data_IF_623401276572
#
_entry.id   IF_623401276572
#
_cell.length_a   1.000
_cell.length_b   1.000
_cell.length_c   1.000
_cell.angle_alpha   90.00
_cell.angle_beta   90.00
_cell.angle_gamma   90.00
#
_symmetry.space_group_name_H-M   'P 1'
#
loop_
_entity.id
_entity.type
_entity.pdbx_description
1 polymer ?
#
# COMPACT_ATOMS: atom_id res chain seq x y z
N UNK A 1 -52.96 -14.45 81.90
CA UNK A 1 -51.76 -13.76 80.93
C UNK A 1 -51.13 -15.78 80.21
N UNK A 2 -51.46 -16.94 80.47
CA UNK A 2 -50.37 -18.00 79.94
C UNK A 2 -51.02 -18.21 78.60
N UNK A 3 -52.58 -17.34 78.21
CA UNK A 3 -52.89 -17.84 76.35
C UNK A 3 -52.43 -17.22 75.59
N UNK A 4 -51.64 -15.78 76.18
CA UNK A 4 -51.56 -14.81 74.96
C UNK A 4 -49.98 -14.71 74.07
N UNK A 5 -49.09 -15.51 75.32
CA UNK A 5 -47.73 -15.89 75.16
C UNK A 5 -47.85 -17.36 73.90
N UNK A 6 -48.68 -18.30 73.75
CA UNK A 6 -48.54 -19.17 73.13
C UNK A 6 -49.20 -18.94 71.31
N UNK A 7 -50.17 -17.76 71.28
CA UNK A 7 -50.31 -17.11 70.53
C UNK A 7 -48.99 -16.43 69.64
N UNK A 8 -48.42 -15.61 70.42
CA UNK A 8 -46.98 -14.76 70.20
C UNK A 8 -45.57 -15.68 69.57
N UNK A 9 -46.02 -17.23 70.00
CA UNK A 9 -44.95 -17.95 69.83
C UNK A 9 -45.34 -19.02 68.31
N UNK A 10 -46.25 -18.58 67.88
CA UNK A 10 -46.95 -19.65 66.69
C UNK A 10 -46.58 -18.20 65.20
N UNK A 11 -46.53 -16.96 65.86
CA UNK A 11 -46.82 -16.30 64.83
C UNK A 11 -45.30 -16.22 64.37
N UNK A 12 -44.46 -16.03 65.26
CA UNK A 12 -42.69 -15.90 65.36
C UNK A 12 -42.35 -17.06 64.53
N UNK A 13 -43.07 -18.12 64.52
CA UNK A 13 -42.58 -19.62 64.15
C UNK A 13 -42.77 -19.38 62.02
N UNK A 14 -44.23 -18.80 62.36
CA UNK A 14 -44.53 -18.95 61.15
C UNK A 14 -43.75 -17.47 59.67
N UNK A 15 -43.72 -16.58 60.80
CA UNK A 15 -42.68 -15.37 60.11
C UNK A 15 -41.12 -16.41 59.94
N UNK A 16 -40.84 -16.53 60.65
CA UNK A 16 -39.33 -17.47 60.02
C UNK A 16 -39.91 -18.24 59.11
N UNK A 17 -40.33 -19.39 58.79
CA UNK A 17 -40.29 -20.54 57.83
C UNK A 17 -40.75 -19.45 56.36
N UNK A 18 -41.81 -18.00 56.39
CA UNK A 18 -41.64 -17.62 55.42
C UNK A 18 -40.55 -16.84 54.90
N UNK A 19 -39.36 -16.02 56.06
CA UNK A 19 -38.51 -15.94 55.47
C UNK A 19 -37.41 -16.60 54.80
N UNK A 20 -37.00 -17.80 55.23
CA UNK A 20 -36.62 -18.98 54.75
C UNK A 20 -36.99 -19.38 53.30
N UNK A 21 -38.31 -19.50 53.32
CA UNK A 21 -39.15 -19.77 51.94
C UNK A 21 -38.60 -18.57 51.17
N UNK A 22 -38.52 -17.35 50.90
CA UNK A 22 -38.52 -16.43 50.12
C UNK A 22 -36.51 -16.12 50.04
N UNK A 23 -36.01 -16.58 51.33
CA UNK A 23 -34.23 -16.35 50.78
C UNK A 23 -34.13 -17.38 49.88
N UNK A 24 -34.58 -18.64 50.26
CA UNK A 24 -33.93 -20.11 48.98
C UNK A 24 -34.45 -19.26 47.71
N UNK A 25 -35.78 -19.23 47.62
CA UNK A 25 -36.37 -18.55 46.13
C UNK A 25 -34.84 -17.64 45.31
N UNK A 26 -34.53 -16.61 46.20
CA UNK A 26 -33.89 -15.78 45.70
C UNK A 26 -32.69 -16.41 45.22
N UNK A 27 -31.79 -16.81 45.94
CA UNK A 27 -30.56 -17.93 45.26
C UNK A 27 -30.75 -18.57 43.88
N UNK A 28 -32.07 -18.93 43.49
CA UNK A 28 -32.12 -20.30 42.75
C UNK A 28 -32.15 -19.11 41.38
N UNK A 29 -32.31 -17.91 41.57
CA UNK A 29 -32.51 -16.61 39.91
C UNK A 29 -31.26 -15.80 40.21
N UNK A 30 -29.99 -16.18 40.90
CA UNK A 30 -28.91 -15.34 40.68
C UNK A 30 -27.25 -16.07 40.08
N UNK A 31 -27.97 -17.19 39.55
CA UNK A 31 -27.10 -18.08 39.08
C UNK A 31 -27.69 -18.74 37.58
N UNK A 32 -28.72 -18.21 37.12
CA UNK A 32 -28.85 -18.11 35.68
C UNK A 32 -27.88 -17.50 34.43
N UNK A 33 -26.24 -18.26 35.13
CA UNK A 33 -25.68 -17.56 34.08
C UNK A 33 -26.20 -18.55 32.44
N UNK A 34 -26.60 -16.77 31.99
CA UNK A 34 -27.05 -17.03 30.30
C UNK A 34 -26.54 -18.04 29.60
N UNK A 35 -26.39 -19.74 29.62
CA UNK A 35 -25.04 -20.46 28.99
C UNK A 35 -25.12 -19.97 27.34
N UNK A 36 -24.25 -18.91 26.92
CA UNK A 36 -24.48 -18.34 25.65
C UNK A 36 -23.94 -20.24 24.85
N UNK A 37 -25.03 -20.57 23.48
CA UNK A 37 -24.82 -21.48 22.95
C UNK A 37 -23.63 -21.32 21.84
N UNK A 38 -23.56 -20.07 21.59
CA UNK A 38 -22.39 -19.19 20.50
C UNK A 38 -22.29 -18.34 21.21
N UNK A 39 -20.27 -18.63 21.16
CA UNK A 39 -19.67 -17.13 21.96
C UNK A 39 -18.73 -16.55 20.85
N UNK A 40 -18.66 -15.49 20.51
CA UNK A 40 -17.97 -14.79 19.30
C UNK A 40 -16.22 -14.50 20.11
N UNK A 41 -15.82 -14.53 19.14
CA UNK A 41 -13.94 -14.53 19.01
C UNK A 41 -14.34 -13.21 18.59
N UNK A 42 -13.34 -12.29 19.25
CA UNK A 42 -13.15 -10.67 18.80
C UNK A 42 -12.17 -10.45 17.12
N UNK A 43 -11.19 -11.31 17.49
CA UNK A 43 -10.49 -10.90 15.97
C UNK A 43 -9.84 -12.65 15.80
N UNK A 44 -10.12 -12.95 14.48
CA UNK A 44 -10.22 -14.44 14.06
C UNK A 44 -9.34 -14.17 12.88
N UNK A 45 -8.52 -15.23 12.30
CA UNK A 45 -7.83 -15.35 10.84
C UNK A 45 -8.22 -16.39 10.31
N UNK A 46 -8.65 -16.46 8.94
CA UNK A 46 -9.26 -17.91 8.03
C UNK A 46 -8.59 -17.38 6.60
N UNK A 47 -8.52 -18.63 6.21
CA UNK A 47 -8.06 -19.20 5.28
C UNK A 47 -9.14 -19.51 4.17
N UNK A 48 -9.96 -20.06 4.07
CA UNK A 48 -11.09 -20.38 3.54
C UNK A 48 -11.45 -19.02 2.26
N UNK A 49 -12.44 -19.02 1.50
CA UNK A 49 -13.24 -18.95 0.82
C UNK A 49 -14.41 -17.89 1.38
N UNK A 50 -14.50 -19.04 2.73
CA UNK A 50 -15.67 -18.30 3.37
C UNK A 50 -16.12 -18.59 5.01
N UNK A 51 -16.51 -18.21 5.48
CA UNK A 51 -16.45 -17.85 7.03
C UNK A 51 -17.38 -18.85 7.69
N UNK A 52 -17.10 -19.47 8.34
CA UNK A 52 -18.11 -20.91 9.23
C UNK A 52 -18.40 -19.89 10.42
N UNK A 53 -18.87 -21.22 11.45
CA UNK A 53 -19.28 -20.72 12.60
C UNK A 53 -18.40 -21.44 13.69
N UNK A 54 -17.23 -21.87 13.24
CA UNK A 54 -15.81 -22.82 13.76
C UNK A 54 -15.32 -21.92 14.04
N UNK A 55 -14.98 -20.60 13.08
CA UNK A 55 -13.56 -20.08 12.61
C UNK A 55 -14.47 -18.92 13.32
N UNK A 56 -15.68 -18.29 13.66
CA UNK A 56 -15.40 -16.90 14.40
C UNK A 56 -16.12 -17.01 15.80
N UNK A 57 -16.10 -18.18 16.46
CA UNK A 57 -16.80 -18.81 17.99
C UNK A 57 -15.83 -19.84 18.66
N UNK A 58 -15.95 -19.26 20.13
CA UNK A 58 -14.99 -20.50 20.64
C UNK A 58 -15.67 -21.33 21.33
N UNK A 59 -16.94 -21.33 21.24
CA UNK A 59 -18.24 -22.32 21.61
C UNK A 59 -19.50 -21.81 20.78
N UNK A 60 -20.09 -22.85 20.18
CA UNK A 60 -21.00 -24.16 19.33
C UNK A 60 -21.21 -24.98 19.63
N UNK A 61 -22.57 -25.13 19.01
CA UNK A 61 -23.16 -26.42 18.81
C UNK A 61 -22.49 -26.99 17.33
N UNK A 62 -22.59 -28.52 17.96
CA UNK A 62 -21.30 -29.13 16.86
C UNK A 62 -22.30 -29.50 15.76
N UNK A 63 -23.48 -29.33 15.43
CA UNK A 63 -24.51 -29.71 14.23
C UNK A 63 -24.42 -28.06 13.72
N UNK A 64 -23.71 -27.10 13.85
CA UNK A 64 -23.78 -26.00 13.15
C UNK A 64 -22.14 -25.73 12.79
N UNK A 65 -21.06 -26.38 13.15
CA UNK A 65 -19.85 -26.11 13.20
C UNK A 65 -19.32 -25.83 11.95
N UNK A 66 -19.49 -26.80 10.59
CA UNK A 66 -19.46 -26.36 8.96
C UNK A 66 -20.62 -25.62 8.50
N UNK A 67 -21.44 -25.05 9.19
CA UNK A 67 -22.18 -23.55 8.83
C UNK A 67 -21.70 -22.07 8.10
N UNK A 68 -21.88 -21.94 6.55
CA UNK A 68 -21.33 -21.16 6.23
C UNK A 68 -21.95 -19.77 7.19
N UNK A 69 -21.14 -18.62 7.66
CA UNK A 69 -21.83 -17.53 7.93
C UNK A 69 -22.16 -16.36 6.91
N UNK A 70 -20.73 -15.87 6.14
CA UNK A 70 -20.72 -15.31 5.32
C UNK A 70 -19.68 -15.75 3.78
N UNK A 71 -19.51 -15.12 2.99
CA UNK A 71 -18.47 -14.98 2.20
C UNK A 71 -16.76 -14.43 3.07
N UNK A 72 -15.80 -14.97 2.56
CA UNK A 72 -14.87 -14.19 3.27
C UNK A 72 -13.99 -13.34 3.00
N UNK A 73 -13.35 -12.12 3.56
CA UNK A 73 -12.76 -11.06 2.76
C UNK A 73 -11.65 -11.09 1.31
N UNK A 74 -11.58 -10.07 0.89
CA UNK A 74 -10.35 -10.20 -0.08
C UNK A 74 -8.80 -10.78 0.67
N UNK A 75 -7.95 -11.60 0.23
CA UNK A 75 -7.03 -11.68 0.68
C UNK A 75 -6.42 -10.29 1.39
N UNK A 76 -6.07 -10.47 2.69
CA UNK A 76 -5.05 -9.71 3.39
C UNK A 76 -6.34 -8.24 3.72
N UNK A 77 -7.66 -8.38 3.72
CA UNK A 77 -8.39 -7.45 3.91
C UNK A 77 -9.06 -8.29 5.02
N UNK A 78 -9.71 -7.19 5.96
CA UNK A 78 -11.07 -7.28 7.05
C UNK A 78 -12.20 -7.06 6.46
N UNK A 79 -13.08 -7.84 7.49
CA UNK A 79 -14.78 -8.30 7.35
C UNK A 79 -14.96 -8.25 8.81
N UNK A 80 -15.99 -7.33 9.41
CA UNK A 80 -17.00 -7.24 10.44
C UNK A 80 -18.54 -7.93 10.56
N UNK A 81 -18.05 -9.26 11.34
CA UNK A 81 -19.69 -9.96 11.45
C UNK A 81 -20.28 -9.77 12.56
N UNK A 82 -21.45 -8.95 12.76
CA UNK A 82 -21.87 -8.48 13.77
C UNK A 82 -22.98 -9.53 14.64
N UNK A 83 -22.97 -9.48 15.82
CA UNK A 83 -24.19 -10.58 16.32
C UNK A 83 -25.57 -10.36 15.81
N UNK A 84 -25.50 -9.46 15.54
CA UNK A 84 -27.03 -9.10 15.03
C UNK A 84 -27.10 -10.08 13.89
N UNK A 85 -26.38 -9.53 12.77
CA UNK A 85 -26.07 -10.26 11.33
C UNK A 85 -25.98 -12.05 11.72
N UNK A 86 -25.11 -12.36 12.59
CA UNK A 86 -25.37 -13.85 12.99
C UNK A 86 -26.60 -14.65 13.38
N UNK A 87 -27.27 -13.68 13.86
CA UNK A 87 -28.53 -13.96 14.97
C UNK A 87 -29.45 -13.92 13.59
N UNK A 88 -29.59 -13.41 12.93
CA UNK A 88 -30.63 -13.36 11.33
C UNK A 88 -30.43 -14.22 10.84
N UNK A 89 -28.95 -14.61 10.40
CA UNK A 89 -28.70 -15.99 9.82
C UNK A 89 -29.40 -17.52 10.28
N UNK A 90 -29.13 -17.01 11.39
CA UNK A 90 -29.26 -18.91 12.56
C UNK A 90 -31.38 -18.86 12.13
N UNK A 91 -31.94 -17.86 12.22
CA UNK A 91 -33.07 -17.66 12.39
C UNK A 91 -33.73 -17.70 10.93
N UNK A 92 -33.02 -17.41 10.29
CA UNK A 92 -33.26 -17.55 8.52
C UNK A 92 -33.18 -19.12 8.10
N UNK A 93 -32.29 -19.93 9.14
CA UNK A 93 -32.63 -21.26 8.87
C UNK A 93 -33.38 -22.04 10.13
N UNK A 94 -34.06 -21.33 11.05
CA UNK A 94 -34.84 -21.98 11.64
C UNK A 94 -34.11 -22.39 12.82
N UNK A 95 -32.88 -21.70 13.53
CA UNK A 95 -32.05 -22.11 14.58
C UNK A 95 -31.84 -20.96 15.83
N UNK A 96 -32.64 -21.10 16.57
CA UNK A 96 -32.71 -20.41 17.82
C UNK A 96 -31.94 -20.92 18.84
N UNK A 97 -30.23 -20.01 18.34
CA UNK A 97 -29.16 -20.45 19.36
C UNK A 97 -29.24 -18.96 19.86
N UNK A 98 -29.09 -18.92 20.98
CA UNK A 98 -28.22 -17.28 22.00
C UNK A 98 -26.80 -16.88 21.71
N UNK A 99 -26.81 -15.93 21.34
CA UNK A 99 -25.23 -16.02 20.70
C UNK A 99 -24.71 -14.61 21.70
N UNK A 100 -23.33 -14.76 22.43
CA UNK A 100 -22.57 -13.86 22.79
C UNK A 100 -21.43 -13.33 22.22
N UNK A 101 -20.94 -11.76 22.78
CA UNK A 101 -20.07 -10.83 22.06
C UNK A 101 -20.65 -10.19 20.67
N UNK A 102 -20.05 -8.97 21.29
CA UNK A 102 -20.97 -7.69 19.67
C UNK A 102 -20.73 -8.34 18.17
N UNK A 103 -19.55 -8.69 18.33
CA UNK A 103 -18.89 -9.12 17.03
C UNK A 103 -17.17 -9.69 16.57
N UNK A 104 -17.15 -10.24 15.43
CA UNK A 104 -16.04 -11.31 15.38
C UNK A 104 -15.51 -10.20 13.97
N UNK A 105 -13.82 -9.76 13.97
CA UNK A 105 -13.63 -9.30 13.18
C UNK A 105 -12.81 -10.36 12.25
N UNK A 106 -12.88 -10.62 11.50
CA UNK A 106 -12.73 -12.04 10.32
C UNK A 106 -10.91 -11.15 9.20
N UNK A 107 -10.11 -11.51 9.99
CA UNK A 107 -9.26 -10.96 8.16
C UNK A 107 -9.11 -12.32 7.58
N UNK A 108 -8.79 -12.09 6.13
CA UNK A 108 -8.43 -13.57 5.61
C UNK A 108 -7.23 -13.35 5.63
N UNK A 109 -6.13 -14.48 5.52
CA UNK A 109 -4.82 -15.02 5.19
C UNK A 109 -4.79 -14.59 3.76
N UNK A 110 -3.06 -14.12 3.81
CA UNK A 110 -3.00 -14.03 2.29
C UNK A 110 -1.56 -14.95 2.34
N UNK A 111 -0.77 -14.93 1.19
CA UNK A 111 0.30 -14.61 0.56
C UNK A 111 0.27 -13.53 -0.47
N UNK A 112 1.57 -12.70 0.37
CA UNK A 112 1.96 -11.46 0.16
C UNK A 112 3.29 -11.36 -0.81
N UNK A 113 3.25 -11.17 -2.56
CA UNK A 113 4.32 -10.82 -3.29
C UNK A 113 5.06 -9.77 -2.75
N UNK A 114 6.24 -8.99 -2.12
CA UNK A 114 6.38 -7.81 -1.76
C UNK A 114 7.79 -7.28 -2.08
N UNK A 115 7.98 -6.23 -1.96
CA UNK A 115 9.36 -5.61 -2.74
C UNK A 115 10.59 -6.53 -2.69
N UNK A 116 10.91 -7.23 -1.33
CA UNK A 116 11.67 -8.06 -1.05
C UNK A 116 11.66 -9.13 -1.61
N UNK A 117 10.39 -9.71 -1.89
CA UNK A 117 9.82 -11.21 -2.62
C UNK A 117 10.64 -11.00 -4.65
N UNK A 118 10.91 -9.61 -4.65
CA UNK A 118 10.55 -9.21 -6.24
C UNK A 118 12.45 -8.89 -5.74
N UNK A 119 13.05 -8.52 -5.23
CA UNK A 119 14.49 -7.98 -5.16
C UNK A 119 14.84 -9.42 -4.88
N UNK A 120 14.72 -10.57 -3.79
CA UNK A 120 15.15 -11.62 -4.19
C UNK A 120 14.86 -12.30 -5.46
N UNK A 121 14.00 -12.56 -6.31
CA UNK A 121 13.78 -13.47 -7.11
C UNK A 121 14.56 -12.54 -8.63
N UNK A 122 14.79 -11.38 -7.93
CA UNK A 122 15.71 -10.42 -9.62
C UNK A 122 17.00 -10.79 -9.29
N UNK A 123 17.57 -10.75 -7.78
CA UNK A 123 18.97 -10.89 -7.49
C UNK A 123 19.54 -9.47 -7.40
N UNK A 124 18.58 -8.00 -7.59
CA UNK A 124 19.04 -7.02 -7.26
C UNK A 124 18.15 -6.32 -6.35
N UNK A 125 18.69 -5.27 -5.78
CA UNK A 125 17.70 -4.62 -4.90
C UNK A 125 17.95 -3.06 -5.09
N UNK A 126 18.81 -2.84 -6.21
CA UNK A 126 18.85 -1.22 -6.95
C UNK A 126 17.65 -1.28 -7.72
N UNK A 127 16.48 -1.47 -7.40
CA UNK A 127 15.35 -1.06 -8.16
C UNK A 127 13.73 0.00 -7.68
N UNK A 128 13.67 0.80 -8.61
CA UNK A 128 12.59 1.22 -7.99
C UNK A 128 11.58 0.65 -8.64
N UNK A 129 10.69 0.12 -7.52
CA UNK A 129 9.20 -0.71 -7.89
C UNK A 129 8.33 0.65 -8.06
N UNK A 130 7.69 0.15 -9.27
CA UNK A 130 6.35 1.36 -9.59
C UNK A 130 4.85 0.74 -9.18
N UNK A 131 4.83 -0.52 -9.65
CA UNK A 131 3.84 -1.22 -9.14
C UNK A 131 3.42 -1.32 -7.94
N UNK A 132 2.15 -1.06 -7.43
CA UNK A 132 1.33 -0.95 -6.17
C UNK A 132 1.93 -2.49 -5.69
N UNK A 133 2.59 -2.29 -4.49
CA UNK A 133 2.40 -3.89 -3.59
C UNK A 133 2.45 -3.50 -2.00
N UNK A 134 2.04 -4.40 -1.23
CA UNK A 134 2.07 -6.07 -1.71
C UNK A 134 0.99 -6.09 -2.48
N UNK A 135 1.42 -7.34 -3.31
CA UNK A 135 0.48 -8.18 -4.24
C UNK A 135 -0.29 -9.05 -3.40
N UNK A 136 -1.15 -9.42 -2.83
CA UNK A 136 -2.23 -10.53 -1.99
C UNK A 136 -2.84 -11.26 -2.95
N UNK A 137 -2.48 -12.75 -2.47
CA UNK A 137 -2.78 -14.16 -3.35
C UNK A 137 -3.44 -14.36 -2.55
N UNK A 138 -4.33 -15.67 -2.78
CA UNK A 138 -5.62 -16.73 -1.37
C UNK A 138 -3.97 -17.19 -1.05
N UNK A 139 -4.40 -17.52 0.59
CA UNK A 139 -3.17 -18.14 1.38
C UNK A 139 -2.90 -19.72 0.28
N UNK A 140 -2.12 -20.29 0.10
CA UNK A 140 -1.28 -21.30 -0.51
C UNK A 140 0.52 -21.49 -0.54
N UNK A 141 0.76 -22.33 -0.86
CA UNK A 141 1.67 -22.57 -1.20
C UNK A 141 1.92 -22.33 -2.73
N UNK A 142 2.83 -21.11 -2.84
CA UNK A 142 2.87 -20.89 -4.17
C UNK A 142 4.52 -20.65 -3.95
N UNK A 143 4.74 -21.24 -5.46
CA UNK A 143 6.48 -21.40 -6.03
C UNK A 143 5.94 -19.64 -7.15
N UNK A 144 7.10 -19.29 -6.77
CA UNK A 144 7.63 -17.68 -7.81
C UNK A 144 8.75 -17.88 -8.94
N UNK A 145 8.06 -17.68 -10.37
CA UNK A 145 9.67 -17.09 -10.79
C UNK A 145 9.39 -16.40 -11.95
N UNK A 146 11.01 -15.51 -12.03
CA UNK A 146 10.61 -14.00 -13.78
C UNK A 146 10.68 -15.24 -14.66
N UNK A 147 9.44 -14.81 -15.70
CA UNK A 147 9.46 -15.87 -16.72
C UNK A 147 10.19 -14.81 -18.06
N UNK A 148 10.03 -13.77 -17.78
CA UNK A 148 10.42 -12.90 -18.80
C UNK A 148 11.04 -11.33 -18.37
N UNK A 149 11.91 -10.54 -18.81
CA UNK A 149 12.19 -8.93 -17.89
C UNK A 149 12.29 -8.59 -19.74
N UNK A 150 11.13 -7.36 -19.57
CA UNK A 150 11.58 -6.09 -21.23
C UNK A 150 11.44 -4.68 -20.62
N UNK A 151 12.20 -4.38 -21.86
CA UNK A 151 13.20 -2.74 -21.49
C UNK A 151 12.33 -2.23 -22.63
N UNK A 152 11.66 -0.76 -21.96
CA UNK A 152 11.37 0.01 -23.21
C UNK A 152 12.08 1.63 -22.01
N UNK A 153 12.76 1.98 -22.71
CA UNK A 153 13.31 3.64 -22.30
C UNK A 153 13.91 3.08 -21.07
N UNK A 154 13.45 4.06 -20.26
CA UNK A 154 13.71 4.24 -18.85
C UNK A 154 12.94 3.05 -18.06
N UNK A 155 12.16 2.43 -18.32
CA UNK A 155 10.79 1.62 -17.80
C UNK A 155 11.24 -0.13 -17.95
N UNK A 156 11.51 -0.73 -17.32
CA UNK A 156 11.33 -2.16 -17.11
C UNK A 156 10.14 -2.50 -16.06
N UNK A 157 10.05 -4.06 -17.35
CA UNK A 157 8.75 -4.75 -16.89
C UNK A 157 9.11 -6.39 -16.56
N UNK A 158 9.43 -6.68 -15.71
CA UNK A 158 9.40 -8.07 -15.55
C UNK A 158 7.41 -8.72 -15.15
N UNK A 159 7.75 -9.97 -16.18
CA UNK A 159 6.79 -10.97 -16.12
C UNK A 159 7.24 -12.00 -14.41
N UNK A 160 6.30 -11.35 -13.96
CA UNK A 160 6.14 -12.67 -12.73
C UNK A 160 4.83 -13.62 -12.85
N UNK A 161 5.37 -14.73 -12.95
CA UNK A 161 4.76 -16.13 -12.85
C UNK A 161 4.44 -16.63 -11.22
N UNK A 162 3.48 -16.83 -11.32
CA UNK A 162 2.95 -17.40 -9.85
C UNK A 162 2.26 -19.00 -10.20
N UNK A 163 3.66 -20.10 -9.75
CA UNK A 163 2.83 -21.28 -9.29
C UNK A 163 1.72 -22.09 -8.60
N UNK A 164 1.00 -22.94 -8.64
CA UNK A 164 0.40 -23.87 -7.31
C UNK A 164 0.31 -24.55 -8.44
N UNK A 165 0.81 -26.50 -7.27
CA UNK A 165 1.04 -27.47 -7.84
C UNK A 165 1.52 -27.78 -9.50
N UNK A 166 2.39 -27.32 -9.77
CA UNK A 166 3.33 -26.59 -10.77
C UNK A 166 2.42 -26.60 -12.34
N UNK A 167 1.55 -25.92 -11.63
CA UNK A 167 0.98 -25.11 -12.51
C UNK A 167 0.41 -23.65 -12.59
N UNK A 168 0.56 -23.15 -13.53
CA UNK A 168 0.83 -21.57 -14.02
C UNK A 168 -0.95 -21.29 -13.37
N UNK A 169 -0.71 -20.26 -12.03
CA UNK A 169 -1.81 -20.12 -11.26
C UNK A 169 -2.30 -18.35 -12.13
N UNK A 170 -1.17 -17.64 -11.91
CA UNK A 170 -1.59 -15.75 -12.54
C UNK A 170 0.12 -15.56 -12.77
N UNK A 171 -0.12 -14.73 -14.02
CA UNK A 171 0.73 -14.03 -14.22
C UNK A 171 0.81 -12.15 -14.14
N UNK A 172 1.81 -11.85 -13.23
CA UNK A 172 1.93 -10.15 -13.08
C UNK A 172 2.80 -9.47 -13.88
N UNK A 173 2.35 -8.19 -14.41
CA UNK A 173 3.58 -7.30 -14.65
C UNK A 173 4.01 -6.44 -13.37
N UNK A 174 5.39 -6.62 -13.20
CA UNK A 174 5.94 -5.60 -12.26
C UNK A 174 7.14 -4.55 -12.77
N UNK A 175 6.30 -3.49 -13.45
CA UNK A 175 7.24 -2.33 -13.72
C UNK A 175 7.89 -1.63 -12.58
N UNK A 176 9.44 -1.52 -13.15
CA UNK A 176 10.47 -0.76 -12.10
C UNK A 176 11.31 -0.33 -13.22
N UNK A 177 12.31 0.63 -12.20
CA UNK A 177 13.31 1.55 -12.83
C UNK A 177 14.32 1.22 -12.53
N UNK A 178 15.50 0.56 -12.99
CA UNK A 178 16.86 0.80 -12.22
C UNK A 178 17.36 1.91 -11.38
N UNK A 179 17.70 1.52 -10.01
CA UNK A 179 17.82 2.86 -9.62
C UNK A 179 19.45 2.87 -9.93
N UNK A 180 19.85 4.30 -10.05
CA UNK A 180 21.09 4.81 -10.69
C UNK A 180 21.46 5.55 -9.86
N UNK A 181 22.92 5.62 -9.70
CA UNK A 181 24.09 6.82 -8.94
C UNK A 181 24.00 7.93 -9.31
N UNK A 182 23.58 9.04 -9.67
CA UNK A 182 24.12 10.10 -11.07
C UNK A 182 23.68 11.30 -10.13
N UNK A 183 24.36 12.02 -10.07
CA UNK A 183 24.81 13.79 -9.70
C UNK A 183 24.32 14.19 -11.16
N UNK A 184 23.18 14.71 -10.56
CA UNK A 184 22.25 15.35 -12.25
C UNK A 184 21.97 17.06 -11.56
N UNK A 185 22.08 17.86 -12.61
CA UNK A 185 22.31 19.49 -12.51
C UNK A 185 20.55 19.95 -12.72
N UNK A 186 20.41 20.63 -10.76
CA UNK A 186 19.30 21.30 -10.52
C UNK A 186 19.49 22.66 -10.43
N UNK A 187 17.88 23.38 -10.51
CA UNK A 187 18.21 24.52 -10.26
C UNK A 187 18.96 25.68 -9.24
N UNK A 188 19.78 25.60 -8.19
CA UNK A 188 20.29 26.57 -7.22
C UNK A 188 19.26 27.53 -6.22
N UNK A 189 18.41 27.71 -7.38
CA UNK A 189 17.39 28.84 -7.20
C UNK A 189 16.54 29.03 -7.53
N UNK A 190 15.37 30.02 -7.56
CA UNK A 190 14.04 30.40 -8.68
C UNK A 190 14.67 31.03 -9.56
N UNK A 191 14.30 30.55 -10.89
CA UNK A 191 14.77 30.82 -12.40
C UNK A 191 13.24 31.44 -12.48
N UNK A 192 12.89 32.75 -13.21
CA UNK A 192 12.08 33.66 -13.49
C UNK A 192 11.49 32.72 -14.83
N UNK A 193 10.74 32.65 -15.50
CA UNK A 193 10.95 32.67 -17.12
C UNK A 193 11.38 33.57 -18.30
N UNK A 194 11.57 33.55 -19.45
CA UNK A 194 12.63 33.70 -20.19
C UNK A 194 14.23 34.18 -19.42
N UNK A 195 14.30 34.06 -17.98
CA UNK A 195 15.65 34.26 -17.97
C UNK A 195 17.08 33.61 -18.17
N UNK A 196 17.83 34.30 -18.97
CA UNK A 196 19.41 33.11 -19.13
C UNK A 196 19.51 32.53 -18.26
N UNK A 197 20.07 31.30 -18.35
CA UNK A 197 20.43 30.41 -17.00
C UNK A 197 21.80 30.47 -17.09
N UNK A 198 22.52 30.77 -15.86
CA UNK A 198 24.24 31.32 -15.50
C UNK A 198 24.48 29.84 -14.87
N UNK A 199 25.88 30.45 -14.40
CA UNK A 199 26.64 28.81 -14.27
C UNK A 199 26.14 28.54 -12.45
N UNK A 200 26.40 29.82 -12.06
CA UNK A 200 25.19 30.21 -10.66
C UNK A 200 24.00 29.57 -10.10
N UNK A 201 23.26 29.64 -10.91
CA UNK A 201 21.97 28.78 -11.20
C UNK A 201 21.63 27.50 -11.26
N UNK A 202 22.81 26.64 -10.86
CA UNK A 202 23.28 25.11 -11.40
C UNK A 202 24.57 24.34 -9.86
N UNK A 203 23.45 23.77 -9.49
CA UNK A 203 23.74 22.85 -8.45
C UNK A 203 23.52 21.57 -9.19
N UNK A 204 24.49 20.45 -7.83
CA UNK A 204 24.27 18.97 -8.22
C UNK A 204 23.58 18.16 -7.03
N UNK A 205 22.79 17.88 -7.94
CA UNK A 205 22.01 16.78 -6.37
C UNK A 205 22.46 15.22 -7.06
N UNK A 206 22.51 14.38 -5.71
CA UNK A 206 22.50 12.91 -6.25
C UNK A 206 21.09 12.29 -6.08
N UNK A 207 20.71 11.64 -7.29
CA UNK A 207 19.30 11.16 -7.34
C UNK A 207 19.40 10.06 -7.54
N UNK A 208 18.39 9.24 -7.15
CA UNK A 208 18.52 7.42 -7.50
C UNK A 208 17.08 6.90 -9.30
N UNK A 209 17.26 8.17 -9.37
CA UNK A 209 16.68 7.77 -10.97
C UNK A 209 16.83 9.28 -11.44
N UNK A 210 17.03 9.24 -12.58
CA UNK A 210 16.76 10.58 -14.16
C UNK A 210 15.78 10.20 -15.34
N UNK A 211 14.61 11.03 -14.86
CA UNK A 211 13.89 10.80 -16.66
C UNK A 211 14.81 11.27 -17.52
N UNK A 212 14.43 10.75 -18.74
CA UNK A 212 15.09 10.96 -19.79
C UNK A 212 14.77 12.58 -20.69
N UNK A 213 14.15 12.80 -20.06
CA UNK A 213 13.77 14.16 -20.78
C UNK A 213 14.43 15.45 -20.15
N UNK A 214 15.36 15.11 -19.16
CA UNK A 214 16.18 15.90 -17.66
C UNK A 214 17.99 16.38 -18.97
N UNK A 215 17.68 17.24 -18.47
CA UNK A 215 19.03 17.55 -19.07
C UNK A 215 20.16 17.50 -18.43
N UNK A 216 21.14 16.76 -18.39
CA UNK A 216 22.17 16.15 -17.35
C UNK A 216 23.83 16.30 -17.53
N UNK A 217 23.87 17.36 -19.04
CA UNK A 217 25.03 18.06 -18.61
C UNK A 217 25.05 19.86 -18.27
N UNK A 218 25.40 20.40 -17.49
CA UNK A 218 25.84 21.54 -17.22
C UNK A 218 26.23 22.37 -18.52
N UNK A 219 27.21 22.16 -19.31
CA UNK A 219 27.46 23.07 -20.61
C UNK A 219 26.15 23.03 -21.49
N UNK A 220 24.88 22.34 -21.73
CA UNK A 220 23.48 22.46 -22.42
C UNK A 220 22.57 23.23 -21.70
N UNK A 221 23.07 23.41 -20.91
CA UNK A 221 22.11 24.52 -19.54
C UNK A 221 22.40 26.07 -19.81
N UNK A 222 23.49 26.19 -19.55
CA UNK A 222 24.49 27.29 -19.45
C UNK A 222 24.44 28.37 -20.38
N UNK A 223 23.51 29.46 -20.50
CA UNK A 223 23.49 30.33 -21.46
C UNK A 223 21.80 29.90 -22.12
N UNK A 224 21.40 28.84 -21.53
CA UNK A 224 20.28 28.50 -22.27
C UNK A 224 18.89 29.46 -21.69
N UNK A 225 17.45 29.54 -22.22
CA UNK A 225 16.95 30.38 -21.93
C UNK A 225 15.45 29.62 -21.03
N UNK A 226 15.35 29.77 -19.98
CA UNK A 226 14.13 29.50 -18.82
C UNK A 226 12.97 29.40 -19.61
N UNK A 227 11.87 28.51 -20.25
CA UNK A 227 10.41 29.13 -20.78
C UNK A 227 9.64 28.75 -19.79
N UNK A 228 9.64 28.61 -18.34
CA UNK A 228 8.65 29.64 -17.89
C UNK A 228 9.73 29.17 -16.36
N UNK A 229 8.78 29.56 -14.70
CA UNK A 229 9.47 29.67 -13.53
C UNK A 229 9.53 28.38 -13.70
N UNK A 230 11.56 28.03 -13.13
CA UNK A 230 11.83 26.79 -12.45
C UNK A 230 12.28 27.31 -11.15
N UNK A 231 11.73 26.18 -10.63
CA UNK A 231 11.98 26.35 -9.07
C UNK A 231 12.96 26.29 -8.48
N UNK A 232 13.77 26.74 -7.35
CA UNK A 232 14.90 25.87 -6.88
C UNK A 232 14.54 24.59 -6.34
N UNK A 233 15.87 23.23 -6.87
CA UNK A 233 15.47 21.93 -6.05
C UNK A 233 14.71 21.45 -7.78
N UNK A 234 14.20 21.90 -8.89
CA UNK A 234 13.45 21.41 -9.76
C UNK A 234 15.01 21.09 -10.64
N UNK A 235 14.43 20.03 -11.75
CA UNK A 235 15.83 19.45 -12.96
C UNK A 235 15.06 20.69 -13.96
N UNK A 236 16.49 20.85 -14.41
CA UNK A 236 16.70 21.25 -16.22
C UNK A 236 16.29 20.21 -17.29
N UNK A 237 14.75 21.02 -17.63
CA UNK A 237 14.19 19.95 -19.15
C UNK A 237 14.14 20.25 -20.29
N UNK A 238 14.45 19.74 -21.50
CA UNK A 238 14.11 19.90 -22.46
C UNK A 238 12.71 20.53 -22.43
N UNK A 239 11.46 20.70 -21.86
CA UNK A 239 10.32 21.23 -21.64
C UNK A 239 10.39 22.59 -20.53
N UNK A 240 11.21 22.86 -20.10
CA UNK A 240 11.33 23.82 -19.13
C UNK A 240 12.61 24.79 -19.47
N UNK A 241 13.52 24.06 -20.62
CA UNK A 241 14.85 24.98 -20.89
C UNK A 241 14.61 24.92 -22.40
N UNK A 242 15.32 25.92 -23.12
CA UNK A 242 15.41 26.00 -24.29
C UNK A 242 17.11 26.43 -24.32
N UNK A 243 17.69 25.87 -25.33
CA UNK A 243 18.96 26.12 -25.56
C UNK A 243 18.85 27.61 -26.86
N UNK A 244 19.69 28.07 -26.91
CA UNK A 244 19.92 29.82 -27.18
C UNK A 244 20.66 29.38 -28.26
N UNK A 245 20.16 29.82 -29.15
CA UNK A 245 20.76 29.84 -30.23
C UNK A 245 22.34 30.87 -31.03
N UNK A 246 23.21 30.35 -31.24
CA UNK A 246 24.33 31.39 -30.70
C UNK A 246 24.39 32.30 -31.86
N UNK A 247 24.49 31.55 -33.58
CA UNK A 247 24.05 31.91 -34.84
C UNK A 247 22.57 31.28 -35.55
N UNK A 248 22.55 32.65 -36.09
CA UNK A 248 21.71 31.74 -37.34
C UNK A 248 21.95 31.43 -38.60
N UNK A 249 21.53 30.91 -39.37
CA UNK A 249 21.79 30.69 -41.00
C UNK A 249 21.41 32.11 -41.76
N UNK A 250 22.90 32.71 -42.30
CA UNK A 250 23.06 33.91 -42.69
C UNK A 250 23.64 35.13 -41.69
N UNK A 251 23.97 35.14 -40.48
CA UNK A 251 24.80 35.91 -39.84
C UNK A 251 26.01 35.63 -39.71
N UNK A 252 26.87 37.04 -39.82
CA UNK A 252 28.14 37.21 -40.15
C UNK A 252 28.87 37.05 -38.81
N UNK A 253 29.62 36.29 -38.53
CA UNK A 253 30.59 35.91 -37.66
C UNK A 253 31.91 35.72 -37.44
N UNK A 254 32.45 36.46 -36.82
CA UNK A 254 33.64 36.38 -36.31
C UNK A 254 34.48 34.99 -36.24
N UNK A 255 35.07 34.26 -37.00
CA UNK A 255 35.86 32.97 -37.30
C UNK A 255 37.10 33.10 -36.57
N UNK A 256 37.59 32.31 -35.96
CA UNK A 256 39.37 32.51 -35.41
C UNK A 256 39.47 30.84 -35.86
N UNK A 257 40.83 30.56 -36.19
CA UNK A 257 41.54 29.53 -36.86
C UNK A 257 43.18 29.80 -36.46
N UNK A 258 43.29 29.08 -34.96
CA UNK A 258 44.77 28.90 -35.02
C UNK A 258 45.38 27.79 -35.11
N UNK A 259 46.62 27.46 -35.87
CA UNK A 259 47.23 26.17 -35.41
C UNK A 259 48.70 26.69 -36.11
N UNK A 260 49.24 25.90 -35.35
CA UNK A 260 51.12 25.94 -35.66
C UNK A 260 51.63 27.61 -35.52
N UNK A 261 51.02 28.17 -34.68
CA UNK A 261 51.40 30.02 -34.63
C UNK A 261 51.04 30.57 -35.58
N UNK A 262 50.39 29.91 -36.51
CA UNK A 262 49.12 30.60 -37.21
C UNK A 262 47.75 31.36 -36.66
N UNK A 263 47.34 32.54 -36.55
CA UNK A 263 46.15 33.08 -36.08
C UNK A 263 45.58 34.08 -37.31
N UNK A 264 44.21 33.31 -37.84
CA UNK A 264 43.47 33.58 -38.97
C UNK A 264 42.54 34.20 -38.14
N UNK A 265 41.98 35.70 -38.24
CA UNK A 265 40.69 35.97 -38.28
C UNK A 265 39.91 37.16 -39.04
N UNK A 266 38.80 36.31 -39.36
CA UNK A 266 38.27 36.73 -40.27
C UNK A 266 36.68 36.72 -40.27
N UNK A 267 35.71 37.40 -41.08
CA UNK A 267 34.44 37.12 -40.67
C UNK A 267 34.07 36.82 -42.00
N UNK A 268 32.48 35.42 -41.58
CA UNK A 268 32.60 34.38 -42.01
C UNK A 268 30.92 34.28 -42.20
N UNK A 269 30.10 34.17 -43.44
CA UNK A 269 28.48 33.87 -43.20
C UNK A 269 27.96 32.25 -42.91
N UNK A 270 27.57 32.23 -41.85
CA UNK A 270 27.06 31.22 -40.97
C UNK A 270 26.16 30.30 -41.67
N UNK A 271 26.22 29.26 -42.35
CA UNK A 271 25.49 28.47 -43.73
C UNK A 271 24.71 27.71 -42.56
N UNK A 272 24.56 27.33 -41.49
CA UNK A 272 23.88 26.61 -40.55
C UNK A 272 23.49 27.17 -39.20
N UNK A 273 22.38 27.07 -38.73
CA UNK A 273 22.29 27.11 -37.05
C UNK A 273 22.97 26.88 -36.43
N UNK A 274 23.42 27.34 -35.63
CA UNK A 274 24.64 27.01 -34.17
C UNK A 274 23.95 27.24 -32.75
N UNK A 275 24.00 26.63 -31.85
CA UNK A 275 24.04 26.39 -30.63
C UNK A 275 25.75 26.56 -30.36
N UNK A 276 25.92 27.29 -28.70
CA UNK A 276 27.05 27.08 -28.16
C UNK A 276 27.63 25.28 -28.16
N UNK A 277 28.88 25.10 -29.12
CA UNK A 277 29.75 24.11 -28.91
C UNK A 277 29.77 22.82 -29.97
N UNK A 278 28.47 23.13 -30.89
CA UNK A 278 28.13 22.90 -32.05
C UNK A 278 29.39 22.85 -33.50
#
# INVERSE_FOLDING_TARGET
MKQMQKLYKHLIKCYKLLIISSSSLIFIFVSFSIACDIELIKNVEVNSNRVFISDIASKYPKNIEKMPISLAPMPNETTKIDANYLKSILNSNNMHYSVCGSYSIVKRKAFLITADTIYKLMGEKDLIIQTKLPIALPYNHYTLSISSIKNYGEYSWIQLTVMLNNQVYRNFFIQYIKKIDSLVPIASQDIRSFQVISKDDIEYKKVDYVPSYVITTKDSIIGAKALGNIKAGSFFTFYNTQRQMMVNMGDIVSAVYGKDGIDIQTSAKALQMGYKGD
#
